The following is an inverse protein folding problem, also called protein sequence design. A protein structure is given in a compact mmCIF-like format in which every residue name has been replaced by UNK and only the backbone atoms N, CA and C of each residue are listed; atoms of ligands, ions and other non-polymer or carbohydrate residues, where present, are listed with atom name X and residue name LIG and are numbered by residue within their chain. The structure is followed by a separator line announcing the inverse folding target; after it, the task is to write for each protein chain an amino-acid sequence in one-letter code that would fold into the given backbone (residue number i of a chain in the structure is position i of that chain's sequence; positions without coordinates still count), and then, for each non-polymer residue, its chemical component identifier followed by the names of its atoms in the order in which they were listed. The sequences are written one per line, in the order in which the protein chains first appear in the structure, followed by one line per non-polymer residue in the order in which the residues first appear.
data_IF_169582486889
#
_entry.id   IF_169582486889
#
_cell.length_a   1.000
_cell.length_b   1.000
_cell.length_c   1.000
_cell.angle_alpha   90.00
_cell.angle_beta   90.00
_cell.angle_gamma   90.00
#
_symmetry.space_group_name_H-M   'P 1'
#
loop_
_entity.id
_entity.type
_entity.pdbx_description
1 polymer ?
#
# COMPACT_ATOMS: atom_id res chain seq x y z
N UNK A 1 -14.62 -7.49 0.68
CA UNK A 1 -14.21 -8.05 1.62
C UNK A 1 -13.62 -9.22 1.02
N UNK A 2 -12.31 -9.52 2.11
CA UNK A 2 -11.14 -10.67 2.19
C UNK A 2 -11.32 -11.59 3.26
N UNK A 3 -11.26 -13.04 3.01
CA UNK A 3 -10.87 -13.83 3.98
C UNK A 3 -9.34 -13.78 4.27
N UNK A 4 -9.41 -14.22 5.63
CA UNK A 4 -7.76 -14.43 6.92
C UNK A 4 -7.61 -15.44 6.02
N UNK A 5 -6.36 -15.52 6.10
CA UNK A 5 -5.32 -16.48 5.06
C UNK A 5 -5.03 -16.29 3.61
N UNK A 6 -6.33 -15.69 3.10
CA UNK A 6 -6.41 -15.24 1.72
C UNK A 6 -4.99 -14.09 1.30
N UNK A 7 -4.44 -14.60 -0.34
CA UNK A 7 -3.37 -13.33 -0.27
C UNK A 7 -4.20 -12.04 -1.43
N UNK A 8 -3.93 -11.33 -1.21
CA UNK A 8 -4.65 -10.41 -1.71
C UNK A 8 -3.32 -9.45 -2.45
N UNK A 9 -3.58 -8.91 -3.72
CA UNK A 9 -2.52 -7.67 -4.23
C UNK A 9 -3.70 -6.29 -3.49
N UNK A 10 -2.24 -5.62 -3.23
CA UNK A 10 -2.68 -4.10 -3.33
C UNK A 10 -1.93 -3.35 -4.13
N UNK A 11 -2.61 -2.78 -4.47
CA UNK A 11 -2.51 -2.00 -5.93
C UNK A 11 -1.84 -0.35 -5.75
N UNK A 12 -0.72 0.47 -6.54
CA UNK A 12 -0.98 1.79 -6.19
C UNK A 12 -0.33 2.15 -7.37
N UNK A 13 -0.98 3.56 -7.78
CA UNK A 13 -0.82 4.28 -8.67
C UNK A 13 0.01 5.70 -8.32
N UNK A 14 1.24 6.07 -8.60
CA UNK A 14 1.79 7.26 -8.15
C UNK A 14 1.90 8.40 -9.27
N UNK A 15 1.03 9.45 -9.37
CA UNK A 15 0.56 10.81 -9.91
C UNK A 15 1.40 12.37 -9.18
N UNK A 16 2.33 12.61 -10.31
CA UNK A 16 2.50 14.45 -9.67
C UNK A 16 1.44 14.89 -9.86
N UNK A 17 0.91 16.38 -9.67
CA UNK A 17 0.06 16.81 -9.53
C UNK A 17 -0.71 17.58 -11.33
N UNK A 18 0.62 17.25 -12.19
CA UNK A 18 0.02 17.34 -13.43
C UNK A 18 -0.54 15.81 -13.88
N UNK A 19 -0.99 14.66 -12.75
CA UNK A 19 -1.61 13.70 -13.08
C UNK A 19 -0.76 12.51 -14.51
N UNK A 20 0.42 13.15 -14.29
CA UNK A 20 1.67 11.97 -15.11
C UNK A 20 2.32 11.12 -13.70
N UNK A 21 2.58 9.53 -14.11
CA UNK A 21 2.63 8.54 -13.50
C UNK A 21 4.07 8.76 -13.46
N UNK A 22 4.50 8.74 -11.52
CA UNK A 22 6.12 9.10 -11.46
C UNK A 22 6.46 8.32 -10.54
N UNK A 23 7.85 7.57 -10.61
CA UNK A 23 8.55 6.82 -9.44
C UNK A 23 8.93 7.27 -8.64
N UNK A 24 8.33 7.59 -7.27
CA UNK A 24 8.93 8.12 -6.06
C UNK A 24 10.13 7.00 -5.43
N UNK A 25 11.09 7.65 -4.90
CA UNK A 25 12.07 7.18 -4.46
C UNK A 25 11.59 6.57 -2.70
N UNK A 26 11.85 5.65 -2.39
CA UNK A 26 11.89 4.72 -1.06
C UNK A 26 10.51 4.73 -0.54
N UNK A 27 10.01 3.87 -1.17
CA UNK A 27 8.33 3.49 -1.43
C UNK A 27 8.21 2.76 -0.63
N UNK A 28 7.15 2.87 0.47
CA UNK A 28 7.25 2.14 1.82
C UNK A 28 5.24 1.88 2.12
N UNK A 29 4.89 0.40 2.49
CA UNK A 29 3.82 0.18 2.48
C UNK A 29 3.51 0.09 3.83
N UNK A 30 2.74 1.20 4.37
CA UNK A 30 1.87 0.21 5.71
C UNK A 30 0.77 -0.21 6.15
N UNK A 31 0.66 -0.84 6.83
CA UNK A 31 -0.51 -1.76 7.11
C UNK A 31 -1.03 -1.22 8.51
N UNK A 32 -2.10 -0.76 8.86
CA UNK A 32 -2.76 0.08 10.44
C UNK A 32 -4.18 -1.02 9.86
N UNK A 33 -4.56 -0.83 11.59
CA UNK A 33 -5.98 -1.64 11.86
C UNK A 33 -6.47 -0.61 12.05
N UNK A 34 -7.97 -0.50 12.79
CA UNK A 34 -8.85 0.11 12.80
C UNK A 34 -8.43 1.51 13.55
N UNK A 35 -7.77 1.37 14.76
CA UNK A 35 -7.40 2.16 15.84
C UNK A 35 -6.00 3.00 15.24
N UNK A 36 -5.72 2.88 13.90
CA UNK A 36 -4.56 3.55 13.50
C UNK A 36 -3.17 3.08 13.96
N UNK A 37 -2.99 1.66 14.42
CA UNK A 37 -1.92 1.10 15.00
C UNK A 37 -1.43 0.92 14.07
N UNK A 38 0.03 0.50 14.13
CA UNK A 38 0.96 0.32 12.70
C UNK A 38 1.01 -1.44 13.09
N UNK A 39 0.37 -2.25 12.34
CA UNK A 39 0.83 -3.92 12.23
C UNK A 39 1.67 -4.30 11.32
N UNK A 40 2.14 -3.19 10.17
CA UNK A 40 2.95 -4.00 9.33
C UNK A 40 3.82 -2.88 8.70
N UNK A 41 5.15 -3.11 8.21
CA UNK A 41 5.75 -1.77 7.47
C UNK A 41 6.34 -2.24 6.84
N UNK A 42 6.29 -2.41 5.13
CA UNK A 42 7.36 -2.98 4.09
C UNK A 42 7.35 -1.87 3.21
N UNK A 43 9.20 -2.28 2.68
CA UNK A 43 9.93 -1.68 1.78
C UNK A 43 9.42 -2.07 0.57
N UNK A 44 9.07 -1.18 -0.07
CA UNK A 44 8.85 -1.51 -1.64
C UNK A 44 9.39 -1.14 -2.39
N UNK A 45 10.12 -2.33 -3.38
CA UNK A 45 11.26 -2.25 -4.31
C UNK A 45 10.91 -2.26 -5.89
N UNK A 46 11.92 -2.37 -6.55
CA UNK A 46 11.85 -2.59 -8.39
C UNK A 46 11.12 -4.08 -8.23
N UNK A 47 10.91 -4.93 -7.39
CA UNK A 47 10.59 -6.38 -7.98
C UNK A 47 8.92 -6.19 -7.73
N UNK A 48 8.66 -5.37 -7.00
CA UNK A 48 7.05 -4.86 -6.72
C UNK A 48 6.93 -3.68 -8.06
N UNK A 49 7.24 -3.35 -8.86
CA UNK A 49 7.11 -2.54 -9.99
C UNK A 49 6.25 -3.10 -11.57
N UNK A 50 5.37 -2.98 -11.30
CA UNK A 50 4.52 -3.52 -12.66
C UNK A 50 5.03 -2.03 -13.74
N UNK A 51 4.89 -0.83 -13.77
CA UNK A 51 5.15 0.32 -14.58
C UNK A 51 5.85 1.96 -13.88
N UNK A 52 6.20 2.76 -15.04
CA UNK A 52 6.69 3.75 -14.29
C UNK A 52 5.11 4.12 -13.47
N UNK A 53 5.51 4.36 -12.05
CA UNK A 53 4.62 5.09 -11.15
C UNK A 53 3.18 3.72 -11.05
N UNK A 54 3.55 2.57 -11.36
CA UNK A 54 2.69 1.89 -10.71
C UNK A 54 3.71 -0.10 -9.92
N UNK A 55 3.00 0.41 -8.61
CA UNK A 55 3.51 -0.61 -7.83
C UNK A 55 2.30 -1.46 -7.51
N UNK A 56 2.73 -2.63 -6.94
CA UNK A 56 2.26 -4.14 -6.28
C UNK A 56 2.78 -4.60 -5.18
N UNK A 57 1.70 -5.08 -4.06
CA UNK A 57 2.06 -5.70 -2.84
C UNK A 57 1.68 -7.00 -3.08
N UNK A 58 1.84 -8.55 -2.68
CA UNK A 58 1.37 -9.41 -2.74
C UNK A 58 0.76 -9.79 -1.08
N UNK A 59 -0.58 -9.63 -0.45
CA UNK A 59 -0.42 -9.13 1.05
C UNK A 59 -1.44 -10.28 1.55
N UNK A 60 -0.63 -11.04 2.08
CA UNK A 60 -1.37 -11.84 3.22
C UNK A 60 -2.32 -11.72 4.24
N UNK A 61 -4.25 -11.99 4.53
CA UNK A 61 -4.67 -11.14 5.29
C UNK A 61 -4.63 -11.89 6.19
N UNK A 62 -4.10 -10.93 7.44
CA UNK A 62 -3.88 -11.80 8.61
C UNK A 62 -4.81 -11.71 10.22
N UNK A 63 -4.91 -12.98 10.69
CA UNK A 63 -5.99 -12.81 11.50
C UNK A 63 -6.84 -12.00 12.67
N UNK A 64 -8.50 -12.11 12.47
CA UNK A 64 -9.03 -10.70 13.09
C UNK A 64 -10.10 -10.43 12.05
N UNK A 65 -11.08 -9.36 12.81
CA UNK A 65 -12.20 -8.69 11.55
C UNK A 65 -11.67 -7.51 11.41
N UNK A 66 -12.30 -6.67 10.95
CA UNK A 66 -12.77 -5.35 10.78
C UNK A 66 -11.96 -4.60 9.52
N UNK A 67 -11.92 -3.84 9.58
CA UNK A 67 -11.00 -2.61 8.61
C UNK A 67 -9.59 -2.79 8.61
N UNK A 68 -8.72 -2.74 7.56
CA UNK A 68 -7.32 -2.56 7.48
C UNK A 68 -7.43 -1.63 6.61
N UNK A 69 -6.16 -0.70 6.78
CA UNK A 69 -5.70 0.44 6.37
C UNK A 69 -4.78 0.40 5.55
N UNK A 70 -4.29 0.14 4.19
CA UNK A 70 -2.52 0.00 3.56
C UNK A 70 -2.68 1.53 3.14
N UNK A 71 -1.37 2.06 4.05
CA UNK A 71 -0.99 3.64 3.00
C UNK A 71 0.61 3.10 2.26
N UNK A 72 0.75 3.33 0.98
CA UNK A 72 1.92 3.41 0.34
C UNK A 72 2.56 4.58 0.41
N UNK A 73 3.62 4.91 0.87
CA UNK A 73 4.25 6.03 0.51
C UNK A 73 5.88 6.32 0.25
N UNK A 74 5.89 7.45 -0.35
CA UNK A 74 7.00 7.71 -1.05
C UNK A 74 7.46 8.90 -1.11
N UNK A 75 8.81 9.56 -1.99
CA UNK A 75 9.45 10.75 -2.30
C UNK A 75 9.06 11.05 -3.48
N UNK A 76 9.02 12.13 -3.75
CA UNK A 76 8.84 12.04 -5.54
C UNK A 76 9.19 14.34 -4.68
N UNK A 77 10.25 14.68 -5.88
CA UNK A 77 10.62 15.89 -6.02
C UNK A 77 11.14 16.69 -4.69
N UNK A 78 11.96 15.59 -3.46
CA UNK A 78 11.65 15.64 -2.10
C UNK A 78 10.41 16.17 -1.07
N UNK A 79 9.80 15.38 -1.86
CA UNK A 79 8.22 15.53 -0.81
C UNK A 79 7.75 14.54 -0.93
N UNK A 80 6.88 14.05 0.52
CA UNK A 80 6.39 12.93 0.33
C UNK A 80 5.00 13.04 -0.10
N UNK A 81 4.88 11.77 -0.96
CA UNK A 81 3.48 11.19 -1.83
C UNK A 81 3.04 10.03 -0.60
N UNK A 82 1.75 9.99 -0.12
CA UNK A 82 0.87 9.04 -0.01
C UNK A 82 -0.20 8.41 -0.64
N UNK A 83 -0.66 7.39 -1.13
CA UNK A 83 -1.92 6.71 -1.36
C UNK A 83 -2.40 5.95 -0.12
N UNK A 84 -3.84 6.08 0.19
CA UNK A 84 -4.10 5.04 1.18
C UNK A 84 -5.58 4.46 0.41
N UNK A 85 -5.53 3.28 0.97
CA UNK A 85 -6.67 2.59 0.96
C UNK A 85 -7.24 1.84 1.94
N UNK A 86 -8.35 0.97 1.78
CA UNK A 86 -8.92 0.38 3.10
C UNK A 86 -9.78 -0.86 2.46
N UNK A 87 -9.56 -2.20 2.80
CA UNK A 87 -10.53 -3.33 2.99
C UNK A 87 -11.04 -3.73 4.66
N UNK A 88 -11.87 -4.79 4.36
CA UNK A 88 -12.40 -5.03 5.60
C UNK A 88 -12.14 -6.51 5.18
N UNK A 89 -11.85 -7.37 6.50
CA UNK A 89 -11.41 -8.93 6.65
C UNK A 89 -12.40 -9.10 7.66
N UNK A 90 -12.81 -10.47 6.97
CA UNK A 90 -13.51 -12.00 7.53
C UNK A 90 -13.05 -13.25 8.00
N UNK A 91 -13.22 -13.80 9.09
CA UNK A 91 -12.66 -14.92 9.37
C UNK A 91 -13.66 -16.56 8.32
#
# INVERSE_FOLDING_TARGET
MALVGDTIRLYVEFRNFENEKIDPSNINLQILDEQGQEIENITIDSSNKLDVGKYFYDYVVPEGTGDLYFVFSGICNNKPIKAKGKFSREV
#
